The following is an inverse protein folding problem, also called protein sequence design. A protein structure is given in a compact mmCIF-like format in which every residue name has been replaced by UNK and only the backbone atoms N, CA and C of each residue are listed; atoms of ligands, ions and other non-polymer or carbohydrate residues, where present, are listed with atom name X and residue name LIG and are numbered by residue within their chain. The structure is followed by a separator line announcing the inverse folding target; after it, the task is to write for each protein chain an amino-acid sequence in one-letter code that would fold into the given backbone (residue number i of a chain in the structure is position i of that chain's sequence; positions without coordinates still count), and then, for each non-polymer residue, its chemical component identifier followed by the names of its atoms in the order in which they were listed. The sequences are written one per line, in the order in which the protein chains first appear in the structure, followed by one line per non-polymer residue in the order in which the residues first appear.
data_IF_039161094352
#
_entry.id   IF_039161094352
#
_cell.length_a   1.000
_cell.length_b   1.000
_cell.length_c   1.000
_cell.angle_alpha   90.00
_cell.angle_beta   90.00
_cell.angle_gamma   90.00
#
_symmetry.space_group_name_H-M   'P 1'
#
loop_
_entity.id
_entity.type
_entity.pdbx_description
1 polymer ?
#
# COMPACT_ATOMS: atom_id res chain seq x y z
N UNK A 1 66.88 4.14 21.11
CA UNK A 1 66.08 4.24 22.10
C UNK A 1 64.72 5.02 21.26
N UNK A 2 63.52 4.70 21.06
CA UNK A 2 63.06 5.28 20.56
C UNK A 2 61.41 6.09 21.29
N UNK A 3 60.73 7.21 21.83
CA UNK A 3 60.44 7.85 21.82
C UNK A 3 59.09 8.21 21.13
N UNK A 4 57.40 7.59 21.72
CA UNK A 4 56.70 7.17 21.04
C UNK A 4 55.85 9.36 20.99
N UNK A 5 55.46 9.07 19.83
CA UNK A 5 54.25 10.20 19.74
C UNK A 5 52.96 9.91 19.79
N UNK A 6 52.08 10.03 20.23
CA UNK A 6 50.93 9.94 20.21
C UNK A 6 50.16 11.07 19.66
N UNK A 7 49.33 10.47 18.51
CA UNK A 7 48.61 11.58 18.08
C UNK A 7 47.31 11.38 18.08
N UNK A 8 46.65 12.44 18.82
CA UNK A 8 44.96 12.86 19.24
C UNK A 8 44.42 13.33 17.91
N UNK A 9 43.42 12.81 17.47
CA UNK A 9 42.79 13.20 16.20
C UNK A 9 41.21 14.43 16.71
N UNK A 10 41.19 15.09 15.91
CA UNK A 10 39.98 16.05 16.73
C UNK A 10 38.81 15.59 16.28
N UNK A 11 38.31 15.96 17.42
CA UNK A 11 36.35 15.54 16.97
C UNK A 11 35.62 16.51 16.76
N UNK A 12 34.96 16.47 15.24
CA UNK A 12 34.53 17.67 14.82
C UNK A 12 33.05 17.29 15.19
N UNK A 13 32.99 18.79 15.74
CA UNK A 13 31.05 19.13 16.60
C UNK A 13 30.14 19.79 14.78
N UNK A 14 29.43 19.48 14.52
CA UNK A 14 28.49 19.93 13.64
C UNK A 14 27.66 20.23 14.58
N UNK A 15 27.70 21.96 14.44
CA UNK A 15 27.25 23.21 14.87
C UNK A 15 25.75 23.75 13.74
N UNK A 16 24.61 23.39 14.05
CA UNK A 16 23.54 23.52 13.12
C UNK A 16 23.39 24.80 12.04
N UNK A 17 22.68 24.23 11.00
CA UNK A 17 22.32 25.41 10.37
C UNK A 17 20.02 24.82 10.31
N UNK A 18 19.44 25.72 10.95
CA UNK A 18 17.83 26.33 10.82
C UNK A 18 17.51 26.64 9.68
N UNK A 19 17.17 26.32 8.55
CA UNK A 19 16.57 26.97 7.52
C UNK A 19 15.25 26.74 7.36
N UNK A 20 14.65 27.81 8.16
CA UNK A 20 13.11 28.16 8.15
C UNK A 20 13.00 29.00 7.02
N UNK A 21 12.41 28.66 5.59
CA UNK A 21 11.83 29.41 4.41
C UNK A 21 10.51 28.63 4.19
N UNK A 22 9.57 29.47 3.79
CA UNK A 22 8.34 29.17 3.46
C UNK A 22 8.15 28.50 2.18
N UNK A 23 7.88 27.30 2.54
CA UNK A 23 7.76 26.93 1.01
C UNK A 23 5.88 27.37 0.34
N UNK A 24 5.70 28.44 -0.49
CA UNK A 24 4.53 28.34 -0.68
C UNK A 24 4.07 27.67 -1.74
N UNK A 25 2.97 26.84 -0.91
CA UNK A 25 1.85 25.63 -1.89
C UNK A 25 1.44 26.55 -2.96
N UNK A 26 1.53 26.07 -3.97
CA UNK A 26 1.33 26.68 -5.67
C UNK A 26 -0.48 25.95 -5.74
N UNK A 27 -0.94 24.60 -4.75
CA UNK A 27 -1.86 24.45 -4.49
C UNK A 27 -2.76 24.20 -3.45
N UNK A 28 -2.48 25.03 -2.80
CA UNK A 28 -3.65 25.36 -1.61
C UNK A 28 -4.70 26.10 -2.15
N UNK A 29 -5.74 24.87 -2.48
CA UNK A 29 -7.34 25.53 -2.96
C UNK A 29 -7.89 26.53 -2.12
N UNK A 30 -7.63 27.93 -2.21
CA UNK A 30 -8.72 28.93 -1.63
C UNK A 30 -10.26 28.43 -1.77
N UNK A 31 -10.78 27.74 -0.53
CA UNK A 31 -11.67 27.73 -0.11
C UNK A 31 -12.96 28.98 -0.64
N UNK A 32 -14.04 28.89 -1.32
CA UNK A 32 -14.73 30.21 -1.67
C UNK A 32 -15.52 30.50 -0.76
N UNK A 33 -15.08 30.79 0.56
CA UNK A 33 -16.09 31.22 1.24
C UNK A 33 -17.67 32.39 0.87
N UNK A 34 -18.50 31.65 0.29
CA UNK A 34 -20.04 31.44 -0.22
C UNK A 34 -20.68 32.12 1.38
N UNK A 35 -20.66 33.56 1.42
CA UNK A 35 -22.06 34.52 2.05
C UNK A 35 -23.00 34.00 1.21
N UNK A 36 -24.15 34.29 1.65
CA UNK A 36 -25.20 34.17 0.87
C UNK A 36 -25.83 35.72 0.41
N UNK A 37 -25.78 36.32 -0.79
CA UNK A 37 -26.35 37.34 -1.03
C UNK A 37 -27.89 36.79 -2.20
N UNK A 38 -28.46 37.43 -1.25
CA UNK A 38 -30.24 37.75 -1.09
C UNK A 38 -30.26 38.65 -2.29
N UNK A 39 -30.77 38.35 -3.73
CA UNK A 39 -30.98 39.31 -4.19
C UNK A 39 -32.72 39.99 -4.21
N UNK A 40 -33.33 41.06 -3.63
CA UNK A 40 -34.25 41.88 -3.67
C UNK A 40 -34.10 42.22 -5.19
N UNK A 41 -35.45 42.28 -5.66
CA UNK A 41 -36.17 43.24 -6.74
C UNK A 41 -37.26 43.00 -7.00
N UNK A 42 -38.38 42.94 -7.36
CA UNK A 42 -39.50 42.90 -8.29
C UNK A 42 -38.99 43.96 -9.56
N UNK A 43 -39.58 43.35 -11.06
CA UNK A 43 -40.54 44.11 -11.60
C UNK A 43 -41.75 42.69 -12.76
N UNK A 44 -42.22 43.24 -12.65
CA UNK A 44 -43.24 42.59 -13.75
C UNK A 44 -43.25 43.65 -14.84
N UNK A 45 -43.63 43.20 -15.77
CA UNK A 45 -45.03 43.41 -16.63
C UNK A 45 -45.65 42.04 -17.69
N UNK A 46 -46.83 41.43 -17.51
CA UNK A 46 -48.03 41.51 -18.61
C UNK A 46 -48.01 40.55 -19.44
N UNK A 47 -49.27 40.69 -20.30
CA UNK A 47 -48.92 38.84 -20.67
C UNK A 47 -49.14 38.82 -22.19
N UNK A 48 -49.13 37.81 -22.81
CA UNK A 48 -50.28 37.56 -23.89
C UNK A 48 -49.85 36.75 -24.47
N UNK A 49 -49.73 35.26 -25.08
CA UNK A 49 -49.74 34.23 -25.87
C UNK A 49 -49.72 32.82 -25.65
N UNK A 50 -50.60 31.83 -26.49
CA UNK A 50 -51.10 30.80 -25.94
C UNK A 50 -50.46 29.57 -25.68
N UNK A 51 -50.86 28.57 -24.44
CA UNK A 51 -50.58 27.61 -24.17
C UNK A 51 -50.62 26.74 -25.26
N UNK A 52 -49.81 25.87 -25.94
CA UNK A 52 -50.18 24.31 -26.46
C UNK A 52 -50.00 23.38 -25.17
N UNK A 53 -50.56 22.78 -25.12
CA UNK A 53 -50.52 21.54 -23.84
C UNK A 53 -49.75 20.59 -24.15
N UNK A 54 -48.34 20.40 -23.68
CA UNK A 54 -47.10 19.16 -23.82
C UNK A 54 -47.97 19.25 -22.45
N UNK A 55 -48.30 17.69 -21.95
CA UNK A 55 -48.20 17.04 -20.61
C UNK A 55 -47.30 16.67 -20.21
N UNK A 56 -46.27 16.87 -19.32
CA UNK A 56 -45.10 16.54 -18.20
C UNK A 56 -45.87 15.69 -17.45
N UNK A 57 -44.61 14.69 -16.83
CA UNK A 57 -45.71 14.14 -15.77
C UNK A 57 -45.06 14.92 -14.65
N UNK A 58 -45.77 14.78 -13.73
CA UNK A 58 -45.76 15.75 -12.34
C UNK A 58 -45.09 14.56 -11.53
N UNK A 59 -43.34 15.26 -11.68
CA UNK A 59 -42.69 14.57 -10.79
C UNK A 59 -42.81 14.93 -9.23
N UNK A 60 -43.43 13.72 -8.31
CA UNK A 60 -43.78 14.53 -7.14
C UNK A 60 -42.54 14.87 -6.16
N UNK A 61 -42.37 15.95 -5.45
CA UNK A 61 -41.41 16.43 -4.65
C UNK A 61 -41.90 15.63 -3.40
N UNK A 62 -40.41 15.06 -2.80
CA UNK A 62 -40.66 14.68 -1.56
C UNK A 62 -40.94 15.20 -0.46
N UNK A 63 -42.18 14.90 0.38
CA UNK A 63 -42.63 15.73 1.51
C UNK A 63 -41.23 15.58 2.57
N UNK A 64 -41.38 16.64 3.49
CA UNK A 64 -40.39 17.10 4.49
C UNK A 64 -40.27 16.12 5.52
N UNK A 65 -41.29 15.29 5.67
CA UNK A 65 -41.34 13.76 6.44
C UNK A 65 -40.87 12.76 5.80
N UNK A 66 -40.78 12.51 4.27
CA UNK A 66 -40.09 11.71 4.08
C UNK A 66 -38.61 12.12 3.98
N UNK A 67 -38.05 12.99 3.82
CA UNK A 67 -36.45 13.96 3.66
C UNK A 67 -36.12 13.35 5.07
N UNK A 68 -36.51 14.00 6.14
CA UNK A 68 -36.25 13.47 7.83
C UNK A 68 -36.52 11.92 8.16
N UNK A 69 -36.93 11.18 7.23
CA UNK A 69 -37.22 9.65 7.78
C UNK A 69 -35.98 9.06 6.81
N UNK A 70 -35.42 9.64 5.90
CA UNK A 70 -34.77 9.24 4.90
C UNK A 70 -33.09 9.55 5.42
N UNK A 71 -33.48 10.64 6.26
CA UNK A 71 -32.12 11.28 6.88
C UNK A 71 -31.43 10.61 8.33
N UNK A 72 -32.87 9.93 9.03
CA UNK A 72 -32.55 9.27 10.10
C UNK A 72 -32.30 7.91 9.91
N UNK A 73 -32.40 6.78 8.85
CA UNK A 73 -32.06 5.94 8.66
C UNK A 73 -30.65 6.06 7.76
N UNK A 74 -30.00 7.25 7.32
CA UNK A 74 -28.76 7.06 6.31
C UNK A 74 -27.63 7.73 7.91
N UNK A 75 -28.25 8.22 8.88
CA UNK A 75 -27.45 8.40 10.12
C UNK A 75 -27.54 7.51 11.03
N UNK A 76 -28.55 6.22 11.20
CA UNK A 76 -28.35 4.79 11.85
C UNK A 76 -27.41 4.65 10.86
N UNK A 77 -27.30 4.01 9.48
CA UNK A 77 -26.32 3.23 9.03
C UNK A 77 -24.86 3.70 9.23
N UNK A 78 -25.10 4.83 9.09
CA UNK A 78 -23.58 5.67 9.61
C UNK A 78 -23.46 5.13 10.67
N UNK A 79 -23.99 4.91 11.90
CA UNK A 79 -23.84 5.09 13.39
C UNK A 79 -22.91 3.25 13.30
N UNK A 80 -23.71 2.24 12.57
CA UNK A 80 -23.54 1.07 12.13
C UNK A 80 -22.20 0.82 11.60
N UNK A 81 -21.75 1.70 10.66
CA UNK A 81 -20.43 1.52 10.12
C UNK A 81 -19.50 2.40 11.41
N UNK A 82 -20.05 3.02 11.73
CA UNK A 82 -18.76 3.49 12.55
C UNK A 82 -17.91 2.09 13.58
N UNK A 83 -19.47 1.70 14.01
CA UNK A 83 -18.92 0.84 15.38
C UNK A 83 -18.25 -0.60 14.28
N UNK A 84 -18.48 -1.05 13.13
CA UNK A 84 -17.73 -2.01 12.15
C UNK A 84 -16.39 -1.20 12.58
N UNK A 85 -16.21 -0.07 11.84
CA UNK A 85 -15.03 0.22 11.40
C UNK A 85 -13.80 0.21 13.38
N UNK A 86 -14.99 0.59 14.34
CA UNK A 86 -13.83 0.68 15.58
C UNK A 86 -13.85 -1.24 16.34
N UNK A 87 -14.65 -2.27 15.87
CA UNK A 87 -14.15 -3.52 15.68
C UNK A 87 -13.05 -4.02 15.10
N UNK A 88 -13.06 -3.47 13.45
CA UNK A 88 -11.56 -3.82 12.83
C UNK A 88 -10.24 -3.47 13.47
N UNK A 89 -11.07 -2.14 13.92
CA UNK A 89 -9.37 -1.50 14.54
C UNK A 89 -9.21 -2.22 15.55
N UNK A 90 -10.02 -2.82 16.53
CA UNK A 90 -10.13 -3.53 17.41
C UNK A 90 -8.79 -5.23 17.15
N UNK A 91 -10.02 -5.84 16.25
CA UNK A 91 -9.18 -6.87 15.67
C UNK A 91 -8.00 -6.91 15.40
N UNK A 92 -7.64 -5.71 14.23
CA UNK A 92 -6.59 -5.34 13.94
C UNK A 92 -5.17 -5.30 15.07
N UNK A 93 -5.79 -4.53 15.88
CA UNK A 93 -4.64 -4.49 17.51
C UNK A 93 -4.45 -5.36 17.91
N UNK A 94 -5.02 -6.09 18.44
CA UNK A 94 -4.90 -7.84 19.18
C UNK A 94 -4.13 -8.58 17.96
N UNK A 95 -4.67 -8.67 17.11
CA UNK A 95 -3.15 -9.37 15.81
C UNK A 95 -1.90 -8.78 16.05
N UNK A 96 -1.69 -7.85 15.95
CA UNK A 96 -0.69 -6.84 16.06
C UNK A 96 0.20 -7.39 17.06
N UNK A 97 -0.36 -7.20 18.51
CA UNK A 97 -0.09 -7.89 19.80
C UNK A 97 0.52 -9.34 19.40
N UNK A 98 -0.48 -9.77 19.14
CA UNK A 98 0.20 -11.09 19.27
C UNK A 98 1.10 -11.89 18.60
N UNK A 99 1.37 -10.87 16.91
CA UNK A 99 2.22 -11.26 16.29
C UNK A 99 3.38 -10.49 17.21
N UNK A 100 3.66 -9.38 17.66
CA UNK A 100 4.43 -8.54 18.48
C UNK A 100 5.26 -10.04 20.02
N UNK A 101 4.46 -10.75 20.03
CA UNK A 101 4.55 -11.60 21.31
C UNK A 101 5.40 -12.87 20.39
N UNK A 102 4.71 -13.49 19.64
CA UNK A 102 5.39 -14.59 18.66
C UNK A 102 6.63 -14.18 18.38
N UNK A 103 7.24 -12.57 17.60
CA UNK A 103 8.61 -12.22 17.46
C UNK A 103 9.54 -12.03 19.10
N UNK A 104 8.57 -11.54 20.09
CA UNK A 104 9.43 -11.70 21.53
C UNK A 104 10.10 -13.15 21.75
N UNK A 105 8.91 -14.31 21.74
CA UNK A 105 9.29 -15.28 21.81
C UNK A 105 10.55 -16.21 21.19
N UNK A 106 10.30 -15.83 19.84
CA UNK A 106 11.55 -16.41 18.73
C UNK A 106 12.81 -15.23 19.13
N UNK A 107 13.00 -14.26 19.61
CA UNK A 107 13.66 -13.45 19.97
C UNK A 107 14.56 -14.63 21.30
N UNK A 108 13.88 -14.62 21.79
CA UNK A 108 14.43 -15.51 23.46
C UNK A 108 15.07 -17.21 23.36
N UNK A 109 14.48 -17.64 21.81
CA UNK A 109 14.74 -18.75 21.47
C UNK A 109 16.30 -18.62 20.98
N UNK A 110 16.40 -17.50 20.02
CA UNK A 110 17.25 -17.34 19.35
C UNK A 110 18.50 -17.17 20.50
N UNK A 111 18.06 -16.18 21.61
CA UNK A 111 19.63 -15.82 22.46
C UNK A 111 19.63 -17.17 23.01
N UNK A 112 18.99 -17.82 23.13
CA UNK A 112 19.21 -19.31 24.09
C UNK A 112 20.67 -19.78 23.08
N UNK A 113 20.01 -19.83 21.84
CA UNK A 113 21.24 -20.55 21.15
C UNK A 113 22.14 -20.70 20.45
N UNK A 114 22.60 -19.19 21.31
CA UNK A 114 24.37 -18.52 21.02
C UNK A 114 24.68 -18.10 22.60
N UNK A 115 24.50 -18.67 23.52
CA UNK A 115 24.96 -18.64 24.55
C UNK A 115 26.39 -19.16 24.83
N UNK A 116 27.58 -18.63 25.06
CA UNK A 116 29.20 -19.43 24.54
C UNK A 116 28.81 -20.39 25.97
N UNK A 117 29.00 -21.72 25.57
CA UNK A 117 29.44 -23.12 26.80
C UNK A 117 30.26 -22.28 27.86
N UNK A 118 29.73 -22.12 28.96
CA UNK A 118 30.35 -21.78 30.87
C UNK A 118 31.73 -22.72 30.50
N UNK A 119 32.49 -22.05 30.81
CA UNK A 119 33.70 -22.93 31.62
C UNK A 119 33.39 -23.58 32.41
N UNK A 120 33.71 -24.57 32.35
CA UNK A 120 33.56 -25.57 33.56
C UNK A 120 34.54 -26.10 33.91
N UNK A 121 34.62 -25.40 35.31
CA UNK A 121 35.67 -25.60 36.38
C UNK A 121 35.55 -27.49 37.08
N UNK A 122 36.25 -28.16 36.28
CA UNK A 122 36.47 -29.81 36.85
C UNK A 122 36.39 -30.00 38.31
N UNK A 123 35.24 -29.92 39.03
CA UNK A 123 35.15 -30.55 40.63
C UNK A 123 35.32 -31.91 40.83
N UNK A 124 36.77 -32.50 40.89
CA UNK A 124 37.10 -33.75 41.21
C UNK A 124 36.13 -34.05 42.49
N UNK A 125 35.02 -35.52 41.93
CA UNK A 125 34.61 -36.08 42.87
C UNK A 125 35.59 -37.73 43.41
N UNK A 126 35.37 -37.67 44.61
CA UNK A 126 35.83 -38.84 45.42
C UNK A 126 35.32 -39.80 45.21
N UNK A 127 36.36 -40.71 44.80
CA UNK A 127 35.45 -42.56 44.32
C UNK A 127 35.12 -42.92 45.70
N UNK A 128 33.86 -43.35 45.39
CA UNK A 128 33.65 -44.70 46.02
C UNK A 128 33.03 -45.88 45.41
N UNK A 129 33.80 -46.95 45.90
CA UNK A 129 33.73 -48.01 45.03
C UNK A 129 32.96 -49.53 45.64
N UNK A 130 31.75 -49.72 44.48
CA UNK A 130 30.80 -50.96 44.68
C UNK A 130 30.92 -51.40 43.04
N UNK A 131 31.99 -52.66 43.21
CA UNK A 131 31.86 -53.73 42.54
C UNK A 131 30.94 -53.97 41.48
N UNK A 132 31.57 -54.36 40.19
CA UNK A 132 31.23 -55.31 39.00
C UNK A 132 30.74 -56.86 39.79
N UNK A 133 29.63 -57.70 38.62
CA UNK A 133 30.75 -58.20 37.57
C UNK A 133 29.93 -58.83 36.55
N UNK A 134 31.04 -58.88 35.27
CA UNK A 134 30.39 -59.40 34.20
C UNK A 134 29.38 -59.19 33.22
N UNK A 135 29.00 -59.15 32.27
CA UNK A 135 28.79 -59.56 31.24
C UNK A 135 29.91 -59.35 29.84
N UNK A 136 30.33 -60.29 29.29
CA UNK A 136 31.14 -60.66 27.81
C UNK A 136 29.86 -60.10 26.95
N UNK A 137 30.24 -59.33 25.73
CA UNK A 137 30.12 -59.78 24.31
C UNK A 137 30.50 -58.21 23.44
N UNK A 138 31.34 -58.23 22.79
CA UNK A 138 31.56 -57.66 21.71
C UNK A 138 31.62 -58.15 20.24
N UNK A 139 31.23 -57.62 19.47
CA UNK A 139 30.95 -56.34 18.73
C UNK A 139 30.08 -56.59 17.13
N UNK A 140 29.47 -55.49 16.51
CA UNK A 140 29.52 -56.13 15.25
C UNK A 140 27.85 -55.29 14.59
N UNK A 141 27.94 -53.92 14.58
CA UNK A 141 27.22 -54.09 12.93
C UNK A 141 27.11 -52.16 12.47
N UNK A 142 28.11 -51.45 11.47
CA UNK A 142 27.81 -49.94 10.94
C UNK A 142 26.42 -49.70 10.34
N UNK A 143 25.50 -49.31 11.21
CA UNK A 143 24.06 -48.81 10.63
C UNK A 143 24.40 -47.74 8.94
N UNK A 144 24.42 -48.53 8.10
CA UNK A 144 24.44 -47.28 6.68
C UNK A 144 22.83 -46.55 7.08
N UNK A 145 23.17 -45.34 6.79
CA UNK A 145 21.58 -44.58 6.26
C UNK A 145 21.39 -44.54 5.19
N UNK A 146 20.52 -45.30 4.62
CA UNK A 146 19.39 -45.04 3.34
C UNK A 146 19.19 -44.13 2.65
N UNK A 147 19.60 -43.36 1.68
CA UNK A 147 18.97 -42.20 1.17
C UNK A 147 17.42 -42.58 0.03
N UNK A 148 16.94 -41.72 0.46
CA UNK A 148 15.44 -42.00 -0.34
C UNK A 148 15.68 -41.21 -1.80
N UNK A 149 15.19 -42.18 -2.59
CA UNK A 149 15.25 -41.41 -3.99
C UNK A 149 14.43 -39.55 -4.59
N UNK A 150 15.68 -38.74 -5.17
CA UNK A 150 14.57 -37.34 -5.46
C UNK A 150 13.54 -38.13 -6.67
N UNK A 151 12.30 -37.57 -6.43
CA UNK A 151 11.39 -37.69 -7.87
C UNK A 151 11.79 -36.25 -8.53
N UNK A 152 11.41 -36.38 -9.27
CA UNK A 152 11.58 -35.46 -10.62
C UNK A 152 10.39 -34.63 -10.60
N UNK A 153 10.63 -33.80 -10.51
CA UNK A 153 9.78 -31.63 -10.22
C UNK A 153 9.29 -32.07 -11.97
N UNK A 154 8.28 -32.52 -11.84
CA UNK A 154 7.25 -32.23 -13.82
C UNK A 154 6.93 -30.59 -13.50
N UNK A 155 7.84 -29.76 -14.10
CA UNK A 155 7.42 -28.68 -14.64
C UNK A 155 6.11 -28.78 -15.44
N UNK A 156 4.90 -28.08 -15.08
CA UNK A 156 4.23 -28.18 -15.85
C UNK A 156 4.01 -26.99 -16.52
N UNK A 157 4.45 -27.45 -18.51
CA UNK A 157 4.99 -26.31 -19.36
C UNK A 157 3.25 -25.39 -19.64
N UNK A 158 3.44 -24.12 -19.16
CA UNK A 158 2.48 -23.52 -19.28
C UNK A 158 1.94 -23.09 -20.63
N UNK A 159 0.76 -23.33 -20.74
CA UNK A 159 0.27 -22.97 -22.41
C UNK A 159 0.40 -21.14 -22.73
N UNK A 160 0.80 -20.49 -23.33
CA UNK A 160 1.00 -19.22 -24.24
C UNK A 160 -0.67 -19.36 -24.77
N UNK A 161 -1.83 -18.49 -23.91
CA UNK A 161 -3.03 -18.28 -24.10
C UNK A 161 -2.55 -16.90 -25.26
N UNK A 162 -2.98 -16.67 -26.18
CA UNK A 162 -3.34 -15.33 -26.91
C UNK A 162 -3.88 -14.50 -26.36
N UNK A 163 -3.41 -13.30 -25.79
CA UNK A 163 -4.10 -12.09 -24.37
C UNK A 163 -5.38 -11.89 -25.50
N UNK A 164 -6.56 -12.29 -24.99
CA UNK A 164 -7.92 -11.67 -25.46
C UNK A 164 -8.01 -10.30 -24.69
N UNK A 165 -7.59 -9.24 -25.56
CA UNK A 165 -7.86 -7.72 -25.28
C UNK A 165 -9.34 -7.67 -24.77
N UNK A 166 -9.02 -7.48 -23.04
CA UNK A 166 -10.27 -7.39 -22.59
C UNK A 166 -10.77 -5.78 -22.55
N UNK A 167 -12.25 -6.19 -23.07
CA UNK A 167 -12.33 -4.80 -23.51
C UNK A 167 -12.65 -4.37 -21.78
N UNK A 168 -13.13 -3.18 -21.68
CA UNK A 168 -13.49 -2.55 -19.90
C UNK A 168 -14.54 -1.81 -20.49
N UNK A 169 -15.66 -1.84 -20.25
CA UNK A 169 -16.97 -0.94 -20.81
C UNK A 169 -16.59 0.74 -19.77
N UNK A 170 -16.46 1.32 -20.98
CA UNK A 170 -16.19 2.90 -20.47
C UNK A 170 -17.03 3.44 -19.64
N UNK A 171 -18.31 3.33 -19.25
CA UNK A 171 -19.33 3.92 -18.60
C UNK A 171 -18.56 3.67 -17.24
N UNK A 172 -17.66 2.59 -16.87
CA UNK A 172 -17.52 2.23 -15.27
C UNK A 172 -16.39 3.67 -14.56
N UNK A 173 -16.00 4.75 -15.89
CA UNK A 173 -15.20 5.37 -15.43
C UNK A 173 -15.82 6.68 -15.81
N UNK A 174 -17.20 6.80 -15.97
CA UNK A 174 -17.95 7.67 -16.19
C UNK A 174 -17.75 9.60 -15.16
N UNK A 175 -17.71 9.26 -14.02
CA UNK A 175 -17.62 9.85 -13.42
C UNK A 175 -16.19 10.42 -12.78
N UNK A 176 -15.05 10.18 -13.96
CA UNK A 176 -13.71 10.66 -13.64
C UNK A 176 -13.69 12.01 -14.55
N UNK A 177 -13.25 12.78 -14.67
CA UNK A 177 -13.49 14.23 -14.85
C UNK A 177 -12.62 14.27 -16.31
N UNK A 178 -13.34 14.36 -17.67
CA UNK A 178 -12.69 14.30 -18.89
C UNK A 178 -11.15 14.49 -19.17
N UNK A 179 -10.62 15.77 -18.31
CA UNK A 179 -9.36 15.91 -18.17
C UNK A 179 -8.49 15.20 -17.69
N UNK A 180 -8.67 14.41 -16.90
CA UNK A 180 -7.61 13.01 -16.43
C UNK A 180 -8.46 12.13 -16.58
N UNK A 181 -9.11 11.51 -17.73
CA UNK A 181 -10.09 10.00 -18.21
C UNK A 181 -8.99 9.70 -19.20
N UNK A 182 -9.17 8.60 -19.36
CA UNK A 182 -8.05 8.25 -20.01
C UNK A 182 -9.07 7.72 -21.51
N UNK A 183 -9.05 7.76 -22.46
CA UNK A 183 -9.09 7.04 -23.72
C UNK A 183 -9.39 5.49 -23.61
N UNK A 184 -10.63 4.38 -24.19
CA UNK A 184 -10.20 3.41 -24.52
C UNK A 184 -9.31 2.87 -25.31
N UNK A 185 -9.04 3.58 -25.84
CA UNK A 185 -7.48 3.48 -26.84
C UNK A 185 -6.15 3.07 -25.85
N UNK A 186 -5.74 4.20 -24.94
CA UNK A 186 -4.78 4.78 -24.31
C UNK A 186 -4.71 3.51 -22.98
N UNK A 187 -5.93 3.21 -22.66
CA UNK A 187 -6.40 2.15 -21.62
C UNK A 187 -5.59 0.66 -22.19
N UNK A 188 -6.39 0.42 -23.57
CA UNK A 188 -6.06 -0.89 -24.23
C UNK A 188 -4.55 -1.41 -24.72
N UNK A 189 -3.99 0.06 -25.17
CA UNK A 189 -2.39 0.25 -25.40
C UNK A 189 -1.62 -0.18 -23.85
N UNK A 190 -2.03 0.69 -22.43
CA UNK A 190 -1.65 0.42 -21.37
C UNK A 190 -1.54 -1.13 -21.29
N UNK A 191 -3.31 -1.56 -21.28
CA UNK A 191 -3.36 -3.35 -20.70
C UNK A 191 -2.15 -4.11 -21.54
N UNK A 192 -2.22 -3.87 -22.74
CA UNK A 192 -1.48 -5.07 -23.91
C UNK A 192 0.03 -4.73 -23.60
N UNK A 193 0.20 -3.41 -23.17
CA UNK A 193 1.80 -3.35 -23.12
C UNK A 193 2.46 -4.34 -21.38
N UNK A 194 1.39 -4.43 -20.41
CA UNK A 194 1.59 -4.67 -18.95
C UNK A 194 1.52 -6.15 -18.91
N UNK A 195 2.37 -7.04 -18.46
CA UNK A 195 2.40 -8.49 -18.05
C UNK A 195 1.48 -8.22 -16.83
N UNK A 196 1.83 -7.21 -16.02
CA UNK A 196 1.36 -7.64 -14.53
C UNK A 196 0.64 -6.60 -13.64
N UNK A 197 -0.13 -6.91 -13.41
CA UNK A 197 -1.22 -5.66 -12.33
C UNK A 197 -0.53 -4.23 -12.19
N UNK A 198 0.66 -4.35 -11.19
CA UNK A 198 1.72 -3.86 -11.27
C UNK A 198 2.58 -2.90 -12.10
N UNK A 199 2.91 -3.51 -13.32
CA UNK A 199 3.00 -3.00 -14.67
C UNK A 199 2.57 -2.26 -15.08
N UNK A 200 0.81 -2.75 -15.07
CA UNK A 200 -0.13 -2.01 -15.96
C UNK A 200 -0.53 -0.68 -14.85
N UNK A 201 -0.38 -0.39 -13.68
CA UNK A 201 -0.43 0.35 -12.67
C UNK A 201 0.59 1.87 -13.22
N UNK A 202 1.61 1.17 -13.18
CA UNK A 202 3.18 2.15 -13.64
C UNK A 202 2.70 2.70 -14.86
N UNK A 203 1.79 1.58 -16.00
CA UNK A 203 1.32 2.82 -16.95
C UNK A 203 0.72 3.67 -17.12
N UNK A 204 -0.29 3.12 -16.13
CA UNK A 204 -1.55 4.19 -15.82
C UNK A 204 -0.98 5.76 -15.25
N UNK A 205 -0.23 5.34 -14.17
CA UNK A 205 0.33 6.46 -13.47
C UNK A 205 1.01 7.75 -14.57
N UNK A 206 1.94 6.97 -15.91
CA UNK A 206 2.15 7.95 -16.61
C UNK A 206 1.63 8.48 -17.57
N UNK A 207 0.49 8.01 -18.17
CA UNK A 207 -0.90 8.55 -18.55
C UNK A 207 -1.76 9.62 -17.90
N UNK A 208 -2.08 9.18 -16.30
CA UNK A 208 -2.67 9.83 -15.97
C UNK A 208 -2.25 11.14 -15.10
N UNK A 209 -0.77 10.64 -15.00
CA UNK A 209 -0.30 11.77 -13.93
C UNK A 209 1.15 12.73 -14.59
N UNK A 210 0.97 12.99 -15.90
CA UNK A 210 2.13 13.19 -16.71
C UNK A 210 2.94 14.42 -15.79
N UNK A 211 2.43 15.29 -15.33
CA UNK A 211 3.17 16.13 -14.15
C UNK A 211 4.07 15.80 -13.49
N UNK A 212 3.90 14.19 -13.20
CA UNK A 212 5.39 13.66 -12.12
C UNK A 212 6.19 13.24 -13.06
N UNK A 213 6.31 13.33 -14.23
CA UNK A 213 7.00 12.60 -15.18
C UNK A 213 8.19 14.14 -16.08
N UNK A 214 7.76 14.89 -15.33
CA UNK A 214 8.14 16.41 -16.16
C UNK A 214 9.35 16.68 -16.14
N UNK A 215 10.39 17.27 -16.46
CA UNK A 215 11.67 18.04 -16.75
C UNK A 215 12.32 18.26 -15.07
N UNK A 216 11.26 18.43 -14.06
CA UNK A 216 11.18 18.42 -12.72
C UNK A 216 11.42 17.21 -11.97
N UNK A 217 11.19 16.37 -12.80
CA UNK A 217 11.34 14.81 -11.91
C UNK A 217 10.18 14.64 -10.84
N UNK A 218 9.24 15.07 -10.55
CA UNK A 218 8.62 15.10 -9.43
C UNK A 218 8.37 13.80 -8.57
N UNK A 219 8.14 12.44 -9.25
CA UNK A 219 7.92 11.87 -9.16
C UNK A 219 9.15 11.42 -7.73
N UNK A 220 10.21 11.62 -7.81
CA UNK A 220 11.32 10.97 -7.05
C UNK A 220 10.70 11.32 -5.62
N UNK A 221 9.84 12.85 -5.24
CA UNK A 221 9.67 13.29 -4.12
C UNK A 221 8.24 12.72 -3.50
N UNK A 222 7.60 11.51 -4.22
CA UNK A 222 6.56 10.81 -3.70
C UNK A 222 6.42 9.70 -3.96
N UNK A 223 5.69 9.15 -2.78
CA UNK A 223 5.30 7.63 -2.85
C UNK A 223 3.95 7.20 -3.12
N UNK A 224 3.19 5.98 -2.72
CA UNK A 224 1.87 5.54 -2.80
C UNK A 224 1.55 6.10 -1.63
N UNK A 225 2.03 6.03 -0.37
CA UNK A 225 1.45 6.31 1.15
C UNK A 225 2.34 7.33 1.63
N UNK A 226 3.16 7.89 1.18
CA UNK A 226 4.21 8.97 2.08
C UNK A 226 5.18 8.42 2.30
N UNK A 227 6.27 9.17 3.42
CA UNK A 227 6.74 8.62 4.26
C UNK A 227 8.03 8.32 4.12
N UNK A 228 8.70 7.58 4.92
CA UNK A 228 9.55 6.62 4.72
C UNK A 228 11.17 7.80 5.36
N UNK A 229 12.07 6.71 5.18
CA UNK A 229 13.54 7.72 5.33
C UNK A 229 13.59 9.19 4.54
N UNK A 230 12.98 9.26 3.65
CA UNK A 230 13.38 10.29 2.83
C UNK A 230 12.23 11.56 3.03
N UNK A 231 11.44 10.97 3.83
CA UNK A 231 9.54 11.47 4.01
C UNK A 231 9.18 11.76 2.58
N UNK A 232 8.99 10.99 2.08
CA UNK A 232 8.50 11.51 0.77
C UNK A 232 7.05 12.16 0.83
N UNK A 233 6.31 12.65 -0.11
CA UNK A 233 4.84 12.82 0.03
C UNK A 233 3.81 11.71 -0.54
N UNK A 234 3.08 11.80 0.09
CA UNK A 234 2.00 11.01 -0.19
C UNK A 234 1.27 11.35 -1.57
N UNK A 235 1.18 10.37 -2.97
CA UNK A 235 0.11 10.73 -3.61
C UNK A 235 -1.32 11.10 -3.30
N UNK A 236 -2.06 11.79 -3.53
CA UNK A 236 -3.38 12.29 -2.87
C UNK A 236 -4.31 11.45 -3.12
N UNK A 237 -5.46 11.12 -2.36
CA UNK A 237 -6.58 10.51 -2.53
C UNK A 237 -7.21 9.87 -3.78
N UNK A 238 -7.06 11.26 -4.38
CA UNK A 238 -8.13 11.12 -5.86
C UNK A 238 -7.49 10.35 -6.85
N UNK A 239 -5.97 10.93 -6.70
CA UNK A 239 -5.07 9.79 -7.37
C UNK A 239 -4.63 8.50 -7.31
N UNK A 240 -5.05 8.23 -6.25
CA UNK A 240 -5.30 6.71 -5.57
C UNK A 240 -6.16 6.03 -6.19
N UNK A 241 -7.46 7.00 -6.15
CA UNK A 241 -8.83 6.25 -6.60
C UNK A 241 -8.81 5.80 -8.00
N UNK A 242 -8.19 6.73 -8.66
CA UNK A 242 -8.64 6.46 -10.50
C UNK A 242 -7.53 5.61 -10.43
N UNK A 243 -5.84 5.23 -10.01
CA UNK A 243 -5.18 3.90 -10.43
C UNK A 243 -6.12 2.71 -9.89
N UNK A 244 -6.41 2.70 -8.48
CA UNK A 244 -7.01 1.43 -8.06
C UNK A 244 -8.23 1.10 -9.07
N UNK A 245 -9.13 1.79 -9.14
CA UNK A 245 -10.11 1.83 -9.94
C UNK A 245 -10.08 1.11 -11.65
N UNK A 246 -8.84 1.74 -12.14
CA UNK A 246 -8.69 0.94 -13.81
C UNK A 246 -8.00 -0.26 -13.19
N UNK A 247 -7.11 -0.67 -12.38
CA UNK A 247 -6.19 -1.89 -12.14
C UNK A 247 -7.28 -2.22 -11.68
N UNK A 248 -8.34 -2.38 -10.98
CA UNK A 248 -9.02 -3.69 -10.25
C UNK A 248 -10.45 -3.96 -11.60
N UNK A 249 -10.54 -2.90 -12.36
CA UNK A 249 -11.24 -2.89 -13.67
C UNK A 249 -10.74 -4.21 -14.71
N UNK A 250 -9.50 -4.26 -15.02
CA UNK A 250 -8.56 -4.84 -15.96
C UNK A 250 -7.94 -6.29 -14.78
N UNK A 251 -7.78 -6.29 -13.22
CA UNK A 251 -7.20 -7.70 -12.40
C UNK A 251 -8.06 -7.31 -11.32
N UNK A 252 -9.24 -8.26 -11.78
CA UNK A 252 -10.06 -8.09 -10.55
C UNK A 252 -9.45 -8.98 -9.44
N UNK A 253 -7.92 -9.74 -9.44
CA UNK A 253 -7.83 -10.63 -8.63
C UNK A 253 -6.94 -9.49 -7.51
N UNK A 254 -6.88 -8.28 -8.05
CA UNK A 254 -5.90 -7.64 -6.87
C UNK A 254 -6.88 -6.47 -6.65
N UNK A 255 -8.33 -6.95 -6.19
CA UNK A 255 -9.35 -5.79 -5.61
C UNK A 255 -8.97 -6.24 -4.02
N UNK A 256 -8.61 -7.59 -3.68
CA UNK A 256 -8.32 -6.98 -2.06
C UNK A 256 -6.97 -6.04 -2.19
N UNK A 257 -7.35 -5.65 -0.77
CA UNK A 257 -5.95 -4.35 -0.14
C UNK A 257 -4.65 -5.37 -0.09
N UNK A 258 -5.00 -6.57 0.57
CA UNK A 258 -3.51 -7.78 0.41
C UNK A 258 -2.55 -7.53 -0.60
N UNK A 259 -3.12 -8.03 -1.77
CA UNK A 259 -3.11 -8.00 -3.30
C UNK A 259 -2.67 -7.05 -3.82
N UNK A 260 -3.96 -5.69 -3.94
CA UNK A 260 -3.48 -4.50 -4.19
C UNK A 260 -2.17 -3.96 -3.31
N UNK A 261 -1.67 -4.33 -2.58
CA UNK A 261 -0.88 -3.59 -1.60
C UNK A 261 0.61 -4.30 -2.04
N UNK A 262 0.63 -5.62 -1.87
CA UNK A 262 1.84 -6.54 -2.48
C UNK A 262 1.82 -6.74 -4.24
N UNK A 263 0.78 -6.07 -4.99
CA UNK A 263 1.22 -6.55 -6.68
C UNK A 263 1.44 -5.19 -6.90
N UNK A 264 1.08 -3.85 -6.58
CA UNK A 264 0.37 -2.89 -7.30
C UNK A 264 1.11 -1.83 -6.56
N UNK A 265 0.84 -1.70 -5.21
CA UNK A 265 1.44 -0.32 -4.31
C UNK A 265 3.14 -0.40 -4.16
N UNK A 266 3.95 -1.75 -4.10
CA UNK A 266 4.68 -2.08 -4.18
C UNK A 266 5.58 -1.78 -5.35
N UNK A 267 4.84 -2.03 -6.43
CA UNK A 267 5.59 -1.61 -8.17
C UNK A 267 5.67 -0.26 -7.92
N UNK A 268 4.45 0.23 -7.93
CA UNK A 268 4.59 1.86 -8.28
C UNK A 268 5.61 2.63 -7.22
N UNK A 269 5.90 2.35 -6.24
CA UNK A 269 7.13 2.68 -5.35
C UNK A 269 8.20 2.09 -6.00
N UNK A 270 8.43 1.26 -6.31
CA UNK A 270 9.49 0.86 -6.96
C UNK A 270 9.92 2.20 -8.10
N UNK A 271 8.92 2.29 -8.67
CA UNK A 271 9.31 2.86 -10.15
C UNK A 271 9.32 4.20 -9.56
N UNK A 272 8.82 5.32 -8.98
CA UNK A 272 8.71 6.22 -7.92
C UNK A 272 9.81 6.35 -7.32
N UNK A 273 11.06 5.32 -7.01
CA UNK A 273 12.39 5.53 -6.83
C UNK A 273 12.89 5.79 -7.61
N UNK A 274 12.76 5.34 -8.63
CA UNK A 274 14.14 4.81 -10.03
C UNK A 274 14.45 6.78 -10.62
N UNK A 275 15.66 7.02 -10.84
CA UNK A 275 15.90 8.21 -11.48
C UNK A 275 16.21 7.97 -12.97
N UNK A 276 15.59 9.39 -13.54
CA UNK A 276 15.77 9.21 -14.72
C UNK A 276 16.79 8.30 -15.43
N UNK A 277 16.47 7.46 -16.30
CA UNK A 277 18.01 7.05 -17.21
C UNK A 277 18.20 8.14 -18.44
N UNK A 278 18.85 8.85 -17.99
CA UNK A 278 19.36 10.21 -19.26
C UNK A 278 19.94 9.88 -20.14
N UNK A 279 19.06 8.85 -21.50
CA UNK A 279 19.53 8.37 -22.31
C UNK A 279 20.69 9.19 -22.61
N UNK A 280 22.02 8.75 -22.78
CA UNK A 280 23.01 9.05 -23.55
C UNK A 280 23.45 9.14 -24.75
#
# INVERSE_FOLDING_TARGET
MPKTTTSKKPRQETVLLSMKEGIHDPYAYRSPSISPQLPLHLEAPSPTSPIVPTTTPTEAEPTAFTIQKTLAAIYKQLEIYNARQTEMERIILSQNQKIDYLVAMQRQQSFRLTAPPTPTTPRTPTFHQRQLPDFDERPDTPVTPSIPPVMPLFLPTTPTAPTTVRSVPMHLFADIPEGVRLSENDLNQAASSSTTPGAFAVSLLKYLFQELFNADNLRVYFSYRGGGKLNKRPLDDTRKQYLRRYVTAFYPSVTLDSAYTAMVIEKINQFLRLPIQQKK
#
